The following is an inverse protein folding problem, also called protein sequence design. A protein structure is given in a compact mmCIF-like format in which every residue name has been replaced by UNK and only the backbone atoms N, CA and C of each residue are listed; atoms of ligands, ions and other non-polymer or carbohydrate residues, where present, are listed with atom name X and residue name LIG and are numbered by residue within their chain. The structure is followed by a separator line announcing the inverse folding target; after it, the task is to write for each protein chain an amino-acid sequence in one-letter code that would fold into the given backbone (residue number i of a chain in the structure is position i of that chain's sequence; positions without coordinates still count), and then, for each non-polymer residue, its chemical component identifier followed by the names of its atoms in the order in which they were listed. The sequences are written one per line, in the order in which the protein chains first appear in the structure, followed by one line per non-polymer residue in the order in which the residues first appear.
data_IF_144062975569
#
_entry.id   IF_144062975569
#
_cell.length_a   1.000
_cell.length_b   1.000
_cell.length_c   1.000
_cell.angle_alpha   90.00
_cell.angle_beta   90.00
_cell.angle_gamma   90.00
#
_symmetry.space_group_name_H-M   'P 1'
#
loop_
_entity.id
_entity.type
_entity.pdbx_description
1 polymer ?
#
# COMPACT_ATOMS: atom_id res chain seq x y z
N UNK A 1 4.15 -7.93 -6.05
CA UNK A 1 3.55 -6.85 -4.78
C UNK A 1 2.53 -7.38 -4.26
N UNK A 2 2.31 -6.74 -2.96
CA UNK A 2 0.78 -7.07 -2.09
C UNK A 2 0.38 -5.70 -1.74
N UNK A 3 -0.84 -5.52 -1.73
CA UNK A 3 -1.61 -4.30 -1.04
C UNK A 3 -2.54 -4.79 0.02
N UNK A 4 -2.02 -3.85 1.19
CA UNK A 4 -2.68 -3.65 2.38
C UNK A 4 -3.68 -2.17 2.52
N UNK A 5 -4.79 -2.31 2.54
CA UNK A 5 -5.84 -1.50 2.38
C UNK A 5 -6.74 -1.48 2.95
N UNK A 6 -6.72 -2.57 4.47
CA UNK A 6 -8.41 -2.59 5.27
C UNK A 6 -8.36 -1.07 5.54
N UNK A 7 -9.56 -0.17 5.74
CA UNK A 7 -10.10 0.89 5.91
C UNK A 7 -9.05 2.16 5.46
N UNK A 8 -8.43 1.96 4.20
CA UNK A 8 -7.74 3.04 3.53
C UNK A 8 -8.61 2.93 2.05
N UNK A 9 -8.04 4.24 1.53
CA UNK A 9 -9.01 4.49 -0.25
C UNK A 9 -7.74 3.83 -0.86
N UNK A 10 -8.57 3.81 -2.20
CA UNK A 10 -7.49 3.89 -3.57
C UNK A 10 -6.40 3.85 -3.94
N UNK A 11 -5.33 5.12 -2.93
CA UNK A 11 -4.59 5.37 -3.63
C UNK A 11 -3.75 4.03 -3.33
N UNK A 12 -3.51 3.64 -2.37
CA UNK A 12 -2.40 2.42 -2.07
C UNK A 12 -2.42 1.10 -3.58
N UNK A 13 -3.94 0.58 -3.95
CA UNK A 13 -3.91 -0.13 -4.83
C UNK A 13 -3.19 0.37 -6.19
N UNK A 14 -3.50 1.80 -6.71
CA UNK A 14 -3.38 2.48 -7.35
C UNK A 14 -1.96 2.80 -8.17
N UNK A 15 -1.19 2.98 -6.62
CA UNK A 15 0.36 3.20 -6.45
C UNK A 15 1.00 1.57 -6.68
N UNK A 16 0.11 0.45 -6.21
CA UNK A 16 1.06 -0.55 -5.90
C UNK A 16 0.73 -0.72 -8.01
N UNK A 17 -0.43 -0.68 -8.23
CA UNK A 17 -0.44 -1.11 -9.86
C UNK A 17 0.16 -0.36 -10.99
N UNK A 18 1.14 0.93 -10.67
CA UNK A 18 1.72 1.82 -11.08
C UNK A 18 2.70 0.98 -11.32
N UNK A 19 3.49 0.93 -10.02
CA UNK A 19 4.73 0.56 -9.66
C UNK A 19 4.75 -0.96 -10.04
N UNK A 20 3.75 -1.76 -10.43
CA UNK A 20 4.19 -3.03 -10.61
C UNK A 20 4.13 -3.05 -12.56
N UNK A 21 3.50 -2.38 -12.86
CA UNK A 21 3.99 -1.95 -14.23
C UNK A 21 5.19 -1.45 -14.83
N UNK A 22 5.85 -0.23 -13.80
CA UNK A 22 7.34 0.39 -14.44
C UNK A 22 8.15 -0.71 -13.84
N UNK A 23 8.11 -1.76 -12.69
CA UNK A 23 9.05 -2.72 -12.68
C UNK A 23 9.07 -3.88 -13.38
N UNK A 24 7.33 -4.44 -13.92
CA UNK A 24 7.67 -5.61 -15.01
C UNK A 24 7.39 -6.22 -14.16
N UNK A 25 6.68 -6.16 -12.62
CA UNK A 25 6.18 -6.73 -11.39
C UNK A 25 4.84 -7.22 -11.50
N UNK A 26 4.35 -8.56 -11.05
CA UNK A 26 2.74 -9.05 -10.35
C UNK A 26 2.05 -8.46 -9.33
N UNK A 27 0.92 -7.94 -9.13
CA UNK A 27 0.39 -7.89 -8.13
C UNK A 27 -0.25 -9.16 -7.72
N UNK A 28 0.09 -9.49 -6.48
CA UNK A 28 -0.45 -10.24 -5.20
C UNK A 28 -1.68 -10.81 -4.55
N UNK A 29 -2.31 -11.58 -4.47
CA UNK A 29 -3.26 -11.60 -3.00
C UNK A 29 -2.29 -11.81 -1.64
N UNK A 30 -1.48 -12.91 -2.16
CA UNK A 30 -1.00 -13.15 -0.88
C UNK A 30 0.37 -12.40 -0.38
N UNK A 31 0.15 -11.58 1.08
CA UNK A 31 2.01 -11.00 1.54
C UNK A 31 2.59 -11.53 1.65
N UNK A 32 2.76 -12.70 1.78
CA UNK A 32 3.37 -13.91 2.14
C UNK A 32 4.31 -14.17 0.65
N UNK A 33 3.83 -14.07 0.23
CA UNK A 33 4.78 -14.03 -1.71
C UNK A 33 4.97 -13.13 -2.44
N UNK A 34 4.71 -11.54 -1.47
CA UNK A 34 5.10 -10.30 -1.79
C UNK A 34 6.39 -9.72 -2.02
N UNK A 35 7.61 -9.46 -2.77
CA UNK A 35 8.60 -8.99 -2.36
C UNK A 35 8.70 -7.63 -1.87
N UNK A 36 7.09 -7.02 -1.39
CA UNK A 36 7.11 -5.34 -1.25
C UNK A 36 5.40 -5.72 -0.91
N UNK A 37 5.00 -5.03 0.33
CA UNK A 37 4.07 -5.06 0.93
C UNK A 37 3.47 -3.10 0.88
N UNK A 38 2.62 -2.76 -0.03
CA UNK A 38 1.98 -1.87 -0.22
C UNK A 38 0.69 -1.03 1.00
N UNK A 39 0.94 -0.15 1.74
CA UNK A 39 -0.01 -0.11 2.74
C UNK A 39 -0.38 1.37 2.75
N UNK A 40 -1.67 1.42 2.86
CA UNK A 40 -2.59 2.75 2.60
C UNK A 40 -2.90 3.33 4.26
N UNK A 41 -2.92 4.51 3.86
CA UNK A 41 -3.67 5.90 5.28
C UNK A 41 -4.72 5.19 5.58
N UNK A 42 -5.07 5.51 6.28
CA UNK A 42 -6.74 5.18 7.00
C UNK A 42 -7.31 6.08 6.59
N UNK A 43 -8.77 6.26 6.16
CA UNK A 43 -9.89 7.29 5.70
C UNK A 43 -9.31 8.27 6.27
N UNK A 44 -9.84 8.19 7.68
CA UNK A 44 -9.55 9.03 8.46
C UNK A 44 -8.33 10.38 8.75
N UNK A 45 -7.21 9.93 7.94
CA UNK A 45 -6.32 10.51 8.18
C UNK A 45 -6.59 11.79 7.30
N UNK A 46 -5.92 13.21 7.39
CA UNK A 46 -5.86 14.19 6.51
C UNK A 46 -5.22 14.10 5.22
N UNK A 47 -6.16 14.60 3.82
CA UNK A 47 -5.48 14.68 2.16
C UNK A 47 -3.92 14.48 2.50
N UNK A 48 -3.07 13.49 1.99
CA UNK A 48 -1.40 13.74 2.26
C UNK A 48 -1.05 13.28 3.18
N UNK A 49 -1.55 13.20 4.32
CA UNK A 49 -0.65 12.46 4.98
C UNK A 49 -0.76 10.99 5.76
N UNK A 50 0.05 10.50 6.16
CA UNK A 50 0.43 9.37 6.65
C UNK A 50 -0.45 9.22 8.07
N UNK A 51 -1.22 8.21 8.45
CA UNK A 51 -1.95 7.42 9.88
C UNK A 51 -2.23 6.56 9.08
N UNK A 52 -1.73 5.22 9.88
CA UNK A 52 -2.02 4.25 10.52
C UNK A 52 -2.93 3.78 11.14
N UNK A 53 -3.92 2.57 10.75
CA UNK A 53 -4.86 2.03 11.19
C UNK A 53 -4.13 0.99 12.24
N UNK A 54 -5.13 0.49 13.26
CA UNK A 54 -5.13 -0.29 14.25
C UNK A 54 -4.25 -1.64 13.66
N UNK A 55 -5.06 -1.71 12.51
CA UNK A 55 -4.93 -3.34 11.51
C UNK A 55 -3.43 -3.29 10.66
N UNK A 56 -3.69 -1.87 10.10
CA UNK A 56 -2.25 -1.89 9.17
C UNK A 56 -1.00 -1.75 10.12
N UNK A 57 -1.08 -1.36 11.81
CA UNK A 57 0.11 -1.48 12.94
C UNK A 57 0.34 -3.02 12.72
N UNK A 58 -0.81 -3.86 13.28
CA UNK A 58 -0.49 -5.07 13.43
C UNK A 58 0.25 -5.88 12.55
N UNK A 59 -0.15 -5.58 11.27
CA UNK A 59 -0.01 -6.11 9.96
C UNK A 59 1.26 -6.13 9.85
N UNK A 60 1.78 -4.50 9.96
CA UNK A 60 3.66 -4.21 10.09
C UNK A 60 4.06 -5.28 10.92
N UNK A 61 4.07 -5.42 12.33
CA UNK A 61 4.60 -5.87 13.33
C UNK A 61 5.01 -7.73 12.92
N UNK A 62 4.31 -8.12 11.61
CA UNK A 62 4.28 -9.25 11.17
C UNK A 62 5.16 -9.63 9.85
N UNK A 63 4.99 -8.45 9.44
CA UNK A 63 5.77 -8.38 7.48
C UNK A 63 6.61 -8.39 7.59
N UNK A 64 7.80 -9.34 6.71
CA UNK A 64 8.56 -9.21 6.91
C UNK A 64 9.41 -9.31 5.45
N UNK A 65 8.72 -8.38 4.27
CA UNK A 65 9.04 -7.69 3.67
C UNK A 65 8.97 -6.38 3.43
N UNK A 66 9.79 -5.49 2.41
CA UNK A 66 9.62 -4.13 2.48
C UNK A 66 8.29 -3.56 2.53
N UNK A 67 7.79 -2.57 2.66
CA UNK A 67 6.86 -1.86 3.13
C UNK A 67 7.26 -0.42 2.59
N UNK A 68 5.84 0.13 1.93
CA UNK A 68 5.74 1.33 0.90
C UNK A 68 4.44 1.92 1.41
N UNK A 69 4.47 3.03 2.25
CA UNK A 69 3.08 3.37 2.76
C UNK A 69 2.65 4.66 2.34
N UNK A 70 1.93 4.44 1.71
CA UNK A 70 0.70 5.34 0.76
C UNK A 70 -0.17 6.88 1.51
N UNK A 71 0.58 7.83 1.62
CA UNK A 71 -0.69 8.89 1.76
C UNK A 71 -2.20 8.72 1.44
N UNK A 72 -3.02 9.02 2.38
CA UNK A 72 -3.75 9.38 2.36
C UNK A 72 -4.47 10.30 1.20
N UNK A 73 -5.42 9.87 -0.61
CA UNK A 73 -5.50 10.54 -1.02
C UNK A 73 -4.98 10.71 -2.13
N UNK A 74 -3.10 10.34 -1.93
CA UNK A 74 -2.08 10.32 -2.87
C UNK A 74 -1.51 9.57 -3.49
N UNK A 75 -1.44 8.60 -4.73
CA UNK A 75 -1.13 7.82 -5.06
C UNK A 75 0.45 8.42 -5.68
N UNK A 76 1.18 7.71 -4.90
CA UNK A 76 2.76 7.67 -5.60
C UNK A 76 3.33 7.89 -7.11
N UNK A 77 2.78 6.93 -7.73
CA UNK A 77 2.80 7.06 -9.09
C UNK A 77 1.35 7.05 -9.59
N UNK A 78 1.08 7.62 -10.72
CA UNK A 78 -0.03 7.87 -11.33
C UNK A 78 0.03 6.73 -13.00
N UNK A 79 -0.84 5.68 -12.73
CA UNK A 79 -0.65 4.88 -14.18
C UNK A 79 -0.89 6.02 -15.31
N UNK A 80 0.21 5.98 -15.81
CA UNK A 80 -0.09 6.99 -16.79
C UNK A 80 -0.82 6.64 -18.50
#
# INVERSE_FOLDING_TARGET
IAVSASDADGAAGESAQALAALLGASVVSERREADLVVVGSQLSAPLGRVALSGAARSELDSVRSPVLIVPHGRPLLAAG
#
